data_IF_217451045791
#
_entry.id   IF_217451045791
#
_cell.length_a   1.000
_cell.length_b   1.000
_cell.length_c   1.000
_cell.angle_alpha   90.00
_cell.angle_beta   90.00
_cell.angle_gamma   90.00
#
_symmetry.space_group_name_H-M   'P 1'
#
loop_
_entity.id
_entity.type
_entity.pdbx_description
1 polymer ?
#
# COMPACT_ATOMS: atom_id res chain seq x y z
N UNK A 1 17.04 -19.21 9.36
CA UNK A 1 17.93 -18.64 9.98
C UNK A 1 17.16 -17.80 10.40
N UNK A 2 16.10 -17.38 10.74
CA UNK A 2 15.44 -15.92 10.83
C UNK A 2 16.26 -14.62 11.43
N UNK A 3 16.84 -14.18 10.62
CA UNK A 3 17.05 -12.59 10.95
C UNK A 3 16.18 -11.96 11.65
N UNK A 4 16.17 -11.82 13.10
CA UNK A 4 15.06 -10.79 13.95
C UNK A 4 14.97 -9.35 12.94
N UNK A 5 13.57 -9.01 13.30
CA UNK A 5 12.87 -7.51 13.26
C UNK A 5 14.13 -6.81 13.51
N UNK A 6 14.59 -5.82 12.42
CA UNK A 6 15.93 -4.88 12.38
C UNK A 6 15.12 -3.72 12.97
N UNK A 7 13.64 -3.55 13.02
CA UNK A 7 13.08 -2.08 13.28
C UNK A 7 12.23 -1.93 14.55
N UNK A 8 12.52 -0.99 15.43
CA UNK A 8 12.07 -1.12 16.80
C UNK A 8 10.61 -0.87 16.90
N UNK A 9 9.73 -0.71 15.61
CA UNK A 9 8.47 -0.18 15.63
C UNK A 9 7.74 -2.21 15.06
N UNK A 10 7.02 -2.61 16.23
CA UNK A 10 6.08 -3.78 15.44
C UNK A 10 5.28 -3.36 15.00
N UNK A 11 4.90 -4.15 13.80
CA UNK A 11 4.08 -4.27 13.01
C UNK A 11 2.93 -5.86 12.59
N UNK A 12 1.78 -5.41 12.72
CA UNK A 12 1.27 -6.83 12.35
C UNK A 12 0.88 -7.33 11.04
N UNK A 13 -0.34 -5.63 10.76
CA UNK A 13 -0.70 -5.74 9.73
C UNK A 13 0.02 -5.01 9.05
N UNK A 14 0.62 -4.89 7.13
CA UNK A 14 0.65 -3.96 6.27
C UNK A 14 -0.47 -3.12 5.31
N UNK A 15 -0.82 -2.12 5.47
CA UNK A 15 -1.98 -1.84 4.86
C UNK A 15 -1.17 -1.40 3.54
N UNK A 16 -1.78 -1.91 2.09
CA UNK A 16 -1.47 -1.81 1.31
C UNK A 16 -2.32 -1.34 0.33
N UNK A 17 -3.00 0.11 0.33
CA UNK A 17 -3.48 0.79 -0.78
C UNK A 17 -3.09 1.12 -2.35
N UNK A 18 -4.05 1.22 -3.04
CA UNK A 18 -3.70 1.28 -4.45
C UNK A 18 -5.12 1.16 -4.94
N UNK A 19 -5.08 1.73 -6.25
CA UNK A 19 -6.27 1.68 -7.27
C UNK A 19 -6.45 0.46 -7.65
N UNK A 20 -5.20 -0.73 -7.76
CA UNK A 20 -5.99 -2.10 -8.90
C UNK A 20 -6.28 -2.01 -9.50
N UNK A 21 -5.93 -1.33 -10.33
CA UNK A 21 -6.37 -1.20 -12.21
C UNK A 21 -5.55 -1.86 -13.09
N UNK A 22 -5.30 -3.52 -13.60
CA UNK A 22 -5.82 -4.28 -12.00
C UNK A 22 -4.60 -4.16 -11.54
N UNK A 23 -5.18 -5.00 -10.45
CA UNK A 23 -3.82 -5.60 -9.34
C UNK A 23 -3.26 -6.80 -10.25
N UNK A 24 -1.58 -6.84 -10.12
CA UNK A 24 -0.59 -7.83 -11.26
C UNK A 24 0.48 -7.92 -10.14
N UNK A 25 1.68 -9.25 -11.28
CA UNK A 25 1.96 -10.13 -10.44
C UNK A 25 3.12 -9.18 -9.29
N UNK A 26 3.47 -7.50 -9.86
CA UNK A 26 4.47 -7.06 -9.51
C UNK A 26 3.91 -6.66 -7.91
N UNK A 27 2.37 -6.16 -7.83
CA UNK A 27 2.19 -5.76 -6.51
C UNK A 27 2.00 -7.07 -5.47
N UNK A 28 2.20 -8.33 -6.09
CA UNK A 28 2.13 -9.76 -4.80
C UNK A 28 3.10 -10.13 -4.61
N UNK A 29 4.40 -9.93 -5.45
CA UNK A 29 5.53 -10.12 -5.18
C UNK A 29 5.93 -8.95 -3.82
N UNK A 30 5.86 -7.85 -4.22
CA UNK A 30 6.35 -6.50 -3.63
C UNK A 30 5.57 -6.81 -2.05
N UNK A 31 4.10 -7.01 -1.95
CA UNK A 31 3.41 -7.41 -0.89
C UNK A 31 3.85 -8.59 0.37
N UNK A 32 4.38 -9.61 -0.63
CA UNK A 32 4.90 -10.76 0.11
C UNK A 32 6.61 -10.57 0.22
N UNK A 33 7.10 -9.75 0.06
CA UNK A 33 8.66 -9.94 0.36
C UNK A 33 8.57 -8.45 1.46
N UNK A 34 7.44 -7.48 1.46
CA UNK A 34 7.33 -6.74 2.93
C UNK A 34 7.13 -7.47 3.76
N UNK A 35 5.83 -8.39 3.62
CA UNK A 35 5.18 -9.19 5.14
C UNK A 35 6.40 -10.06 4.95
N UNK A 36 7.48 -10.47 4.33
CA UNK A 36 8.52 -11.50 5.07
C UNK A 36 9.56 -10.66 5.77
N UNK A 37 9.96 -9.38 5.21
CA UNK A 37 11.22 -8.64 5.31
C UNK A 37 11.18 -7.74 6.68
N UNK A 38 9.20 -7.94 6.80
CA UNK A 38 9.07 -6.95 8.06
C UNK A 38 8.45 -7.87 9.65
N UNK A 39 7.83 -8.94 8.86
CA UNK A 39 7.70 -10.34 9.77
C UNK A 39 5.83 -9.70 10.17
N UNK A 40 5.34 -9.22 8.77
CA UNK A 40 4.04 -9.29 9.14
C UNK A 40 3.13 -10.48 8.89
N UNK A 41 1.92 -10.49 9.96
CA UNK A 41 1.34 -11.71 10.12
C UNK A 41 0.15 -11.37 8.87
N UNK A 42 -0.20 -10.45 8.12
CA UNK A 42 -0.78 -10.43 7.56
C UNK A 42 -0.80 -8.56 6.46
N UNK A 43 -1.21 -9.11 5.19
CA UNK A 43 -1.13 -7.74 4.13
C UNK A 43 -2.42 -7.46 3.91
N UNK A 44 -3.20 -6.32 4.37
CA UNK A 44 -4.19 -5.88 3.45
C UNK A 44 -4.48 -4.87 2.49
N UNK A 45 -4.92 -5.67 1.47
CA UNK A 45 -4.78 -4.77 -0.14
C UNK A 45 -6.37 -3.77 0.38
N UNK A 46 -5.84 -2.72 0.13
CA UNK A 46 -7.11 -1.53 0.17
C UNK A 46 -7.31 -0.79 -0.82
N UNK A 47 -8.41 -1.25 -2.27
CA UNK A 47 -9.19 -0.50 -3.38
C UNK A 47 -9.55 0.31 -2.82
N UNK A 48 -8.67 1.58 -3.39
CA UNK A 48 -9.28 3.23 -3.54
C UNK A 48 -10.78 3.24 -3.55
N UNK A 49 -11.60 3.81 -3.26
CA UNK A 49 -13.01 4.43 -3.89
C UNK A 49 -13.17 4.92 -4.96
N UNK A 50 -12.16 6.46 -4.29
CA UNK A 50 -11.62 7.53 -5.79
C UNK A 50 -10.56 8.05 -5.30
N UNK A 51 -9.52 7.78 -5.96
CA UNK A 51 -8.46 8.20 -5.41
C UNK A 51 -8.18 9.84 -5.49
N UNK A 52 -7.79 10.69 -4.76
CA UNK A 52 -7.44 12.47 -4.24
C UNK A 52 -6.91 12.82 -5.67
N UNK A 53 -6.33 12.42 -6.38
CA UNK A 53 -5.23 12.82 -7.15
C UNK A 53 -5.55 11.75 -9.29
N UNK A 54 -6.49 11.18 -9.25
CA UNK A 54 -6.99 10.32 -10.26
C UNK A 54 -8.19 10.84 -10.83
N UNK A 55 -8.19 12.01 -11.55
CA UNK A 55 -9.40 11.99 -12.72
C UNK A 55 -8.76 11.14 -13.73
N UNK A 56 -8.92 9.37 -13.86
CA UNK A 56 -8.49 8.82 -14.67
C UNK A 56 -10.04 8.17 -15.33
N UNK A 57 -9.97 8.74 -16.44
CA UNK A 57 -11.39 8.33 -17.75
C UNK A 57 -11.16 6.76 -17.66
N UNK A 58 -9.54 6.11 -17.77
CA UNK A 58 -9.56 4.63 -17.91
C UNK A 58 -9.54 4.11 -16.45
N UNK A 59 -9.69 4.26 -15.83
CA UNK A 59 -9.93 3.77 -14.29
C UNK A 59 -11.44 2.89 -14.10
N UNK A 60 -11.13 1.88 -14.27
CA UNK A 60 -12.21 0.50 -13.84
C UNK A 60 -13.06 0.93 -12.54
N UNK A 61 -14.47 0.52 -12.75
CA UNK A 61 -15.95 1.26 -11.72
C UNK A 61 -14.85 0.34 -10.68
N UNK A 62 -14.98 0.85 -9.27
CA UNK A 62 -14.68 0.30 -7.95
C UNK A 62 -15.29 -1.24 -7.33
N UNK A 63 -16.32 -1.82 -7.89
CA UNK A 63 -16.81 -3.03 -7.97
C UNK A 63 -15.79 -3.88 -8.68
N UNK A 64 -15.47 -3.77 -9.85
CA UNK A 64 -14.79 -4.39 -10.34
C UNK A 64 -13.50 -4.64 -10.30
N UNK A 65 -12.50 -3.11 -9.69
CA UNK A 65 -11.63 -3.63 -9.19
C UNK A 65 -11.18 -4.10 -7.79
N UNK A 66 -12.26 -3.86 -6.66
CA UNK A 66 -12.55 -4.70 -5.77
C UNK A 66 -12.45 -6.41 -6.00
N UNK A 67 -13.51 -7.01 -7.27
CA UNK A 67 -13.39 -8.17 -7.52
C UNK A 67 -12.19 -8.75 -8.06
N UNK A 68 -11.66 -7.49 -9.03
CA UNK A 68 -9.96 -8.46 -8.91
C UNK A 68 -8.79 -8.40 -7.88
N UNK A 69 -9.05 -7.12 -7.09
CA UNK A 69 -8.18 -7.29 -6.08
C UNK A 69 -8.50 -9.09 -5.36
N UNK A 70 -9.77 -9.01 -5.11
CA UNK A 70 -9.86 -10.30 -4.58
C UNK A 70 -9.87 -11.78 -4.87
N UNK A 71 -9.69 -11.81 -6.11
CA UNK A 71 -9.14 -12.64 -7.16
C UNK A 71 -7.81 -13.01 -6.91
N UNK A 72 -7.14 -11.74 -6.88
CA UNK A 72 -5.78 -11.79 -7.26
C UNK A 72 -5.06 -12.18 -5.73
N UNK A 73 -5.32 -11.93 -5.03
CA UNK A 73 -5.15 -12.52 -3.66
C UNK A 73 -5.69 -13.24 -3.08
N UNK A 74 -6.73 -14.37 -3.17
CA UNK A 74 -7.71 -15.52 -2.91
C UNK A 74 -6.80 -16.54 -2.19
N UNK A 75 -5.39 -17.03 -3.02
CA UNK A 75 -4.78 -18.50 -2.66
C UNK A 75 -3.89 -17.48 -1.69
N UNK A 76 -3.56 -16.61 -1.34
CA UNK A 76 -2.87 -16.53 -0.38
C UNK A 76 -3.09 -16.37 0.91
N UNK A 77 -2.48 -17.36 1.97
CA UNK A 77 -3.10 -17.00 3.06
C UNK A 77 -2.82 -16.12 4.24
N UNK A 78 -1.73 -15.23 3.99
CA UNK A 78 -1.48 -13.93 5.00
C UNK A 78 -2.51 -12.62 4.23
N UNK A 79 -2.73 -12.74 3.00
CA UNK A 79 -2.98 -11.29 2.03
C UNK A 79 -4.70 -11.63 2.37
N UNK A 80 -5.14 -9.94 2.43
CA UNK A 80 -6.16 -9.75 2.35
C UNK A 80 -6.94 -8.81 2.24
N UNK A 81 -8.40 -9.01 1.46
CA UNK A 81 -8.99 -7.69 1.25
C UNK A 81 -9.68 -6.92 2.09
N UNK A 82 -9.01 -5.60 2.15
CA UNK A 82 -10.38 -4.45 3.01
C UNK A 82 -10.86 -3.46 2.11
N UNK A 83 -12.59 -4.09 2.39
CA UNK A 83 -12.97 -2.87 1.42
C UNK A 83 -13.48 -1.35 1.96
N UNK A 84 -12.92 -0.82 3.34
CA UNK A 84 -13.37 -0.08 4.09
C UNK A 84 -13.39 1.48 3.26
N UNK A 85 -12.57 1.61 2.17
CA UNK A 85 -12.57 2.50 1.94
C UNK A 85 -13.51 2.99 0.46
N UNK A 86 -14.14 1.62 -0.02
CA UNK A 86 -15.24 0.89 -0.83
C UNK A 86 -16.49 1.13 0.01
N UNK A 87 -16.31 1.13 0.95
CA UNK A 87 -17.85 1.04 1.82
C UNK A 87 -17.96 2.65 2.72
N UNK A 88 -17.08 3.12 2.97
CA UNK A 88 -16.86 4.79 2.98
C UNK A 88 -17.37 5.56 1.76
N UNK A 89 -17.25 4.96 0.84
CA UNK A 89 -17.24 5.72 -0.40
C UNK A 89 -16.42 7.11 -0.32
N UNK A 90 -16.99 7.85 -1.41
CA UNK A 90 -16.40 9.44 -1.48
C UNK A 90 -14.42 9.41 -1.57
N UNK A 91 -13.85 10.47 -1.20
CA UNK A 91 -12.62 10.72 -1.37
C UNK A 91 -11.62 9.71 -0.49
N UNK A 92 -10.88 8.93 -1.39
CA UNK A 92 -10.05 7.77 -0.19
C UNK A 92 -8.84 8.49 0.60
N UNK A 93 -8.82 9.54 1.77
CA UNK A 93 -8.18 9.49 1.90
C UNK A 93 -7.19 8.73 3.30
N UNK A 94 -5.82 8.80 3.22
CA UNK A 94 -5.31 7.36 3.39
C UNK A 94 -5.53 8.02 5.59
N UNK A 95 -4.99 9.04 5.64
CA UNK A 95 -5.40 9.33 7.19
C UNK A 95 -6.46 8.66 8.21
N UNK A 96 -8.02 9.07 6.91
CA UNK A 96 -8.77 9.02 7.17
C UNK A 96 -9.09 6.70 7.38
N UNK A 97 -8.52 6.22 6.64
CA UNK A 97 -8.17 4.47 6.46
C UNK A 97 -7.72 4.42 8.02
N UNK A 98 -6.47 5.23 8.34
CA UNK A 98 -5.59 4.18 9.22
C UNK A 98 -6.77 4.37 10.66
N UNK A 99 -7.14 5.75 10.47
CA UNK A 99 -7.93 5.80 12.13
C UNK A 99 -9.12 5.32 12.19
N UNK A 100 -9.62 5.13 11.00
CA UNK A 100 -10.84 3.67 11.17
C UNK A 100 -10.35 2.00 11.51
N UNK A 101 -9.06 1.96 11.01
CA UNK A 101 -8.79 0.38 11.22
C UNK A 101 -8.12 0.64 12.33
N UNK A 102 -7.44 1.41 12.94
CA UNK A 102 -7.29 1.64 14.23
C UNK A 102 -7.93 1.55 15.26
N UNK A 103 -9.73 2.47 14.95
CA UNK A 103 -10.79 2.38 16.02
C UNK A 103 -11.34 0.75 15.80
N UNK A 104 -11.06 0.09 14.68
CA UNK A 104 -11.64 -1.38 14.73
C UNK A 104 -10.97 -2.18 15.24
N UNK A 105 -9.95 -1.80 14.87
CA UNK A 105 -8.95 -2.79 15.85
C UNK A 105 -7.50 -2.24 15.92
N UNK A 106 -7.78 -2.01 17.92
CA UNK A 106 -7.08 -0.96 18.63
C UNK A 106 -5.88 -2.25 19.36
N UNK A 107 -5.75 -3.18 19.06
CA UNK A 107 -4.60 -4.47 19.57
C UNK A 107 -3.80 -4.85 18.18
N UNK A 108 -4.10 -4.07 17.70
CA UNK A 108 -3.72 -4.61 15.78
C UNK A 108 -2.54 -3.32 15.49
N UNK A 109 -1.15 -3.70 15.40
CA UNK A 109 -0.19 -2.89 14.97
C UNK A 109 0.41 -2.49 13.49
N UNK A 110 0.18 -1.60 12.76
CA UNK A 110 -0.49 -1.49 11.16
C UNK A 110 0.54 -0.92 10.71
N UNK A 111 1.36 -1.08 9.98
CA UNK A 111 2.26 -0.42 8.62
C UNK A 111 2.19 0.13 8.00
N UNK A 112 2.05 1.30 7.05
CA UNK A 112 1.60 1.87 5.42
C UNK A 112 2.89 1.34 4.55
N UNK A 113 2.22 0.47 3.56
CA UNK A 113 2.69 0.26 2.71
C UNK A 113 3.11 1.17 1.51
N UNK A 114 4.00 1.55 0.74
CA UNK A 114 4.01 2.75 -0.62
C UNK A 114 5.01 2.57 -1.38
N UNK A 115 4.75 3.28 -2.41
CA UNK A 115 5.66 2.71 -3.36
C UNK A 115 6.43 3.81 -3.78
N UNK A 116 7.52 4.12 -3.85
CA UNK A 116 8.98 5.11 -3.83
C UNK A 116 8.40 6.35 -4.86
N UNK A 117 7.39 6.27 -5.99
CA UNK A 117 6.30 7.29 -6.65
C UNK A 117 5.78 7.75 -5.89
N UNK A 118 5.23 7.36 -4.73
CA UNK A 118 4.08 8.04 -3.32
C UNK A 118 4.66 8.79 -2.51
N UNK A 119 6.09 8.27 -2.02
CA UNK A 119 6.84 9.11 -1.14
C UNK A 119 7.65 10.31 -1.44
N UNK A 120 7.70 10.65 -3.05
CA UNK A 120 8.10 11.75 -3.34
C UNK A 120 7.18 12.97 -3.41
N UNK A 121 5.65 12.24 -3.07
CA UNK A 121 4.67 13.10 -3.22
C UNK A 121 3.70 13.16 -1.90
N UNK A 122 4.91 12.21 -0.77
CA UNK A 122 4.44 11.98 0.79
C UNK A 122 3.68 13.54 1.69
N UNK A 123 4.69 14.03 0.92
CA UNK A 123 4.59 15.64 2.07
C UNK A 123 3.21 16.17 1.43
N UNK A 124 2.63 16.11 0.15
CA UNK A 124 0.94 16.84 -0.16
C UNK A 124 0.23 16.37 0.16
N UNK A 125 0.21 14.90 0.75
CA UNK A 125 -0.93 13.89 1.52
C UNK A 125 -1.61 14.96 2.31
N UNK A 126 -2.64 14.19 2.32
CA UNK A 126 -3.80 14.64 3.30
C UNK A 126 -3.56 14.57 4.52
N UNK A 127 -2.93 15.45 5.88
CA UNK A 127 -2.28 15.53 6.77
C UNK A 127 -1.06 14.16 6.91
N UNK A 128 -0.23 14.62 5.98
CA UNK A 128 1.02 13.49 6.27
C UNK A 128 1.48 13.21 8.09
N UNK A 129 2.16 14.51 8.40
CA UNK A 129 2.51 14.34 10.17
C UNK A 129 1.82 13.61 10.52
N UNK A 130 -0.05 13.19 10.41
CA UNK A 130 -0.59 12.58 10.73
C UNK A 130 -0.23 11.51 10.89
N UNK A 131 -0.15 10.98 9.96
CA UNK A 131 -0.02 9.35 8.87
C UNK A 131 1.00 8.37 9.81
N UNK A 132 2.18 9.44 9.57
CA UNK A 132 3.85 9.34 9.80
C UNK A 132 3.34 9.27 11.40
N UNK A 133 2.92 10.15 12.63
CA UNK A 133 2.41 9.80 13.81
C UNK A 133 2.10 8.81 14.09
N UNK A 134 1.34 8.10 13.33
CA UNK A 134 0.25 7.24 13.34
C UNK A 134 0.60 5.67 12.88
N UNK A 135 1.45 5.49 11.89
CA UNK A 135 1.98 4.31 11.37
C UNK A 135 3.79 4.28 10.75
N UNK A 136 4.13 3.29 10.87
CA UNK A 136 5.71 3.19 10.28
C UNK A 136 5.30 3.01 8.43
N UNK A 137 6.15 3.62 7.96
CA UNK A 137 5.95 3.86 6.64
C UNK A 137 7.10 2.80 5.88
N UNK A 138 6.41 1.77 4.87
CA UNK A 138 7.34 1.17 4.37
C UNK A 138 7.01 1.18 2.99
N UNK A 139 8.48 1.26 2.28
CA UNK A 139 9.05 2.09 1.26
C UNK A 139 9.26 0.89 0.71
N UNK A 140 8.86 0.60 -1.08
CA UNK A 140 9.30 -0.29 -1.78
C UNK A 140 9.60 0.08 -3.23
N UNK A 141 10.34 0.20 -3.86
CA UNK A 141 11.17 0.92 -5.12
C UNK A 141 10.30 0.42 -6.30
N UNK A 142 10.19 1.44 -6.80
CA UNK A 142 9.08 1.30 -8.36
C UNK A 142 10.73 1.70 -9.24
N UNK A 143 10.70 1.28 -10.98
CA UNK A 143 11.11 1.29 -12.09
C UNK A 143 11.48 2.97 -12.24
N UNK A 144 12.34 3.64 -12.17
CA UNK A 144 12.84 4.66 -12.91
C UNK A 144 13.23 5.73 -11.88
N UNK A 145 13.26 5.35 -10.04
CA UNK A 145 13.52 6.24 -9.27
C UNK A 145 14.79 5.33 -8.42
N UNK A 146 15.39 6.91 -9.02
CA UNK A 146 17.02 7.26 -8.56
C UNK A 146 17.36 6.67 -7.18
N UNK A 147 17.14 7.77 -6.46
CA UNK A 147 17.04 7.92 -5.22
C UNK A 147 16.18 7.22 -4.20
N UNK A 148 16.47 7.06 -3.24
CA UNK A 148 15.60 6.91 -2.09
C UNK A 148 15.75 7.61 -0.70
N UNK A 149 15.02 9.01 -1.12
CA UNK A 149 15.17 10.03 0.35
C UNK A 149 13.83 10.35 0.70
N UNK A 150 13.65 9.80 2.09
CA UNK A 150 12.43 10.25 2.75
C UNK A 150 12.69 11.73 3.12
N UNK A 151 12.10 12.95 3.09
CA UNK A 151 11.60 14.21 3.36
C UNK A 151 12.60 14.10 5.42
N UNK A 152 13.27 14.99 5.15
CA UNK A 152 13.99 14.72 6.82
C UNK A 152 12.97 14.99 7.85
N UNK A 153 11.65 15.30 7.58
CA UNK A 153 11.00 14.98 8.93
C UNK A 153 9.96 13.86 9.28
N UNK A 154 10.35 12.92 8.35
CA UNK A 154 9.60 11.90 8.22
C UNK A 154 11.06 10.40 8.35
N UNK A 155 11.87 10.56 7.98
CA UNK A 155 13.01 10.17 7.75
C UNK A 155 12.77 8.91 9.29
N UNK A 156 12.88 9.19 10.47
CA UNK A 156 12.55 8.20 11.47
C UNK A 156 11.42 7.02 11.12
N UNK A 157 10.50 7.66 10.25
CA UNK A 157 9.07 6.62 10.36
C UNK A 157 9.03 5.78 8.79
N UNK A 158 10.56 6.43 7.88
CA UNK A 158 10.52 5.38 6.80
C UNK A 158 11.36 4.51 6.63
N UNK A 159 10.97 2.98 6.26
CA UNK A 159 12.22 1.95 6.04
C UNK A 159 11.88 1.47 4.32
N UNK A 160 12.71 1.59 4.01
CA UNK A 160 12.74 0.98 2.55
C UNK A 160 13.18 -0.68 2.74
N UNK A 161 12.33 -1.34 1.64
CA UNK A 161 12.72 -2.58 1.61
C UNK A 161 13.41 -2.66 0.13
N UNK A 162 13.98 -3.46 0.03
CA UNK A 162 14.53 -4.16 -0.84
C UNK A 162 14.07 -5.22 -1.99
N UNK A 163 12.75 -5.04 -2.91
CA UNK A 163 12.04 -5.65 -3.37
C UNK A 163 12.54 -5.43 -5.17
N UNK A 164 11.95 -7.12 -5.93
CA UNK A 164 12.76 -7.10 -6.66
C UNK A 164 12.05 -5.92 -7.93
N UNK A 165 12.42 -5.35 -8.40
CA UNK A 165 12.06 -3.91 -9.65
C UNK A 165 11.64 -4.74 -10.37
N UNK A 166 10.17 -4.74 -10.88
CA UNK A 166 9.25 -5.15 -11.96
C UNK A 166 8.84 -4.53 -12.92
N UNK A 167 9.45 -4.33 -14.19
CA UNK A 167 8.45 -3.65 -15.52
C UNK A 167 7.21 -4.14 -15.92
N UNK A 168 6.37 -3.90 -14.54
CA UNK A 168 4.97 -4.09 -15.14
C UNK A 168 4.13 -3.17 -14.47
N UNK A 169 3.29 -2.49 -15.11
CA UNK A 169 1.90 -1.77 -14.62
C UNK A 169 0.73 -2.18 -15.32
N UNK A 170 -0.51 -1.55 -14.50
CA UNK A 170 -1.64 -1.35 -14.82
C UNK A 170 -2.07 -0.87 -16.26
N UNK A 171 -1.02 0.05 -16.44
CA UNK A 171 -1.56 1.34 -17.81
C UNK A 171 -1.17 0.30 -19.06
N UNK A 172 0.19 -0.72 -18.91
CA UNK A 172 0.39 -1.51 -19.97
C UNK A 172 -0.99 -2.49 -20.11
N UNK A 173 -0.75 -3.24 -19.02
CA UNK A 173 -2.06 -4.31 -19.16
C UNK A 173 -3.24 -3.82 -19.38
N UNK A 174 -3.60 -2.86 -19.29
CA UNK A 174 -4.96 -2.58 -19.78
C UNK A 174 -5.08 -2.07 -21.16
N UNK A 175 -3.17 -1.39 -21.49
CA UNK A 175 -3.45 -1.27 -23.46
C UNK A 175 -3.60 -2.35 -23.93
N UNK A 176 -2.92 -3.68 -23.60
CA UNK A 176 -2.86 -4.70 -24.59
C UNK A 176 -4.24 -5.92 -24.32
N UNK A 177 -5.01 -5.22 -23.10
CA UNK A 177 -6.41 -5.79 -23.19
C UNK A 177 -7.71 -5.61 -24.07
N UNK A 178 -6.99 -4.22 -24.77
CA UNK A 178 -7.83 -3.32 -26.11
C UNK A 178 -7.59 -3.93 -27.39
#
# INVERSE_FOLDING_TARGET
MTEARQTGDAMDVGLFGGSFNPPHIAHLIVADVVRDQFGLDEVWWIPNATPPHKEDDALAGVEHRLAMTRRAVDDHPSFRVCDIEVQRAGVSYTVETIRALQEQHPETDFGLIIGSDSLDHFGNWHRPDEIADRVPIIVYKRPGVIEEVAEPRFANRVHFVSAPVMEVSGTEIRARCR
#
